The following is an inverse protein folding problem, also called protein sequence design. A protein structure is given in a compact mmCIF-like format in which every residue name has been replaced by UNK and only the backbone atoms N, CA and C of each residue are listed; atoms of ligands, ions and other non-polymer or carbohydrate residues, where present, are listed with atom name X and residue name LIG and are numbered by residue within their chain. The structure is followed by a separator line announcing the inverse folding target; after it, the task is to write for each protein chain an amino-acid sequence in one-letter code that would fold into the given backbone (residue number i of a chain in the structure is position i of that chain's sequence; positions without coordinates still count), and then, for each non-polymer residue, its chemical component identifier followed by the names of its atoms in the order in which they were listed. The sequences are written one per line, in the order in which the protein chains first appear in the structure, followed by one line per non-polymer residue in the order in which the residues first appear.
data_IF_474599361062
#
_entry.id   IF_474599361062
#
_cell.length_a   1.000
_cell.length_b   1.000
_cell.length_c   1.000
_cell.angle_alpha   90.00
_cell.angle_beta   90.00
_cell.angle_gamma   90.00
#
_symmetry.space_group_name_H-M   'P 1'
#
loop_
_entity.id
_entity.type
_entity.pdbx_description
1 polymer ?
#
# COMPACT_ATOMS: atom_id res chain seq x y z
N UNK A 1 26.47 -4.89 -4.28
CA UNK A 1 25.73 -5.20 -3.33
C UNK A 1 24.87 -6.32 -3.75
N UNK A 2 24.61 -7.07 -3.51
CA UNK A 2 23.45 -8.30 -3.39
C UNK A 2 22.42 -8.04 -3.45
N UNK A 3 21.48 -8.22 -4.05
CA UNK A 3 19.83 -8.11 -4.13
C UNK A 3 19.99 -9.58 -2.59
N UNK A 4 18.95 -9.58 -2.15
CA UNK A 4 18.24 -10.56 -1.00
C UNK A 4 16.94 -10.77 -1.35
N UNK A 5 16.51 -11.92 -0.86
CA UNK A 5 14.87 -12.35 -1.13
C UNK A 5 13.92 -12.17 0.34
N UNK A 6 13.01 -11.56 -0.82
CA UNK A 6 11.96 -11.13 0.47
C UNK A 6 10.53 -11.40 0.46
N UNK A 7 9.80 -11.44 1.25
CA UNK A 7 8.07 -12.00 1.57
C UNK A 7 7.86 -10.58 2.25
N UNK A 8 6.98 -9.68 1.37
CA UNK A 8 5.81 -8.77 1.68
C UNK A 8 4.69 -8.90 2.15
N UNK A 9 4.10 -8.13 3.10
CA UNK A 9 2.37 -8.45 3.25
C UNK A 9 1.98 -6.48 3.11
N UNK A 10 1.06 -6.63 2.78
CA UNK A 10 0.18 -4.99 2.19
C UNK A 10 -1.17 -5.19 2.09
N UNK A 11 -1.46 -4.25 2.57
CA UNK A 11 -3.13 -3.85 2.86
C UNK A 11 -3.68 -2.62 3.08
N UNK A 12 -5.08 -2.55 2.85
CA UNK A 12 -5.96 -1.50 3.66
C UNK A 12 -6.64 -1.74 4.54
N UNK A 13 -6.93 -3.30 5.17
CA UNK A 13 -7.86 -3.15 6.22
C UNK A 13 -9.07 -4.04 5.27
N UNK A 14 -9.23 -4.36 3.71
CA UNK A 14 -9.87 -4.49 3.16
C UNK A 14 -9.74 -6.01 2.48
N UNK A 15 -8.68 -6.49 2.81
CA UNK A 15 -7.83 -7.83 2.53
C UNK A 15 -6.53 -7.89 2.97
N UNK A 16 -5.88 -8.78 2.64
CA UNK A 16 -3.99 -8.94 2.74
C UNK A 16 -3.69 -9.68 1.58
N UNK A 17 -2.81 -8.69 0.78
CA UNK A 17 -1.48 -9.10 0.17
C UNK A 17 -0.66 -9.75 0.19
N UNK A 18 0.21 -10.69 -0.38
CA UNK A 18 1.38 -11.15 -0.54
C UNK A 18 2.27 -11.33 -1.63
N UNK A 19 3.46 -10.79 -1.22
CA UNK A 19 4.30 -11.09 -2.90
C UNK A 19 5.65 -11.42 -1.81
N UNK A 20 6.75 -11.90 -3.34
CA UNK A 20 7.81 -12.19 -2.98
C UNK A 20 9.20 -11.31 -3.74
N UNK A 21 9.74 -10.26 -3.52
CA UNK A 21 10.44 -9.74 -4.10
C UNK A 21 12.11 -9.79 -3.57
N UNK A 22 12.70 -8.72 -4.71
CA UNK A 22 14.45 -8.84 -4.23
C UNK A 22 14.71 -7.45 -4.14
N UNK A 23 15.37 -7.43 -3.06
CA UNK A 23 15.47 -6.08 -2.48
C UNK A 23 16.77 -5.87 -1.77
N UNK A 24 17.55 -4.80 -1.66
CA UNK A 24 19.02 -4.28 -1.75
C UNK A 24 19.23 -4.80 0.38
N UNK A 25 18.32 -4.61 0.91
CA UNK A 25 18.17 -4.21 1.86
C UNK A 25 16.45 -4.37 2.52
N UNK A 26 16.49 -4.93 3.99
CA UNK A 26 15.17 -4.74 4.28
C UNK A 26 14.01 -3.79 4.64
N UNK A 27 14.91 -2.65 4.73
CA UNK A 27 14.63 -0.67 4.00
C UNK A 27 13.72 -0.78 3.17
N UNK A 28 14.49 -1.07 2.31
CA UNK A 28 14.05 -1.31 0.80
C UNK A 28 12.67 -2.23 0.31
N UNK A 29 12.83 -3.15 1.04
CA UNK A 29 11.59 -4.14 0.95
C UNK A 29 10.36 -3.15 1.81
N UNK A 30 10.56 -2.84 3.07
CA UNK A 30 9.49 -1.87 3.60
C UNK A 30 8.98 -1.00 2.64
N UNK A 31 9.79 -0.40 2.12
CA UNK A 31 9.42 0.61 1.34
C UNK A 31 8.50 0.14 -0.03
N UNK A 32 9.03 -0.91 -0.86
CA UNK A 32 8.19 -0.93 -1.77
C UNK A 32 6.65 -1.97 -1.20
N UNK A 33 7.05 -2.43 0.54
CA UNK A 33 5.54 -2.88 0.92
C UNK A 33 4.73 -2.15 1.20
N UNK A 34 5.52 -1.03 1.61
CA UNK A 34 4.38 0.54 1.48
C UNK A 34 3.79 0.84 0.38
N UNK A 35 4.87 1.13 -0.76
CA UNK A 35 4.01 1.66 -1.80
C UNK A 35 3.15 0.61 -2.63
N UNK A 36 2.92 -0.69 -2.38
CA UNK A 36 2.06 -1.50 -2.37
C UNK A 36 0.81 -1.21 -2.26
N UNK A 37 1.20 -1.00 -0.68
CA UNK A 37 -0.03 -0.91 0.25
C UNK A 37 -1.00 0.58 0.27
N UNK A 38 0.00 1.44 -1.17
CA UNK A 38 -0.66 2.46 -1.17
C UNK A 38 -1.70 2.64 -2.37
N UNK A 39 -1.02 1.45 -3.55
CA UNK A 39 -1.74 1.31 -4.61
C UNK A 39 -3.18 0.27 -4.36
N UNK A 40 -3.03 -0.19 -2.89
CA UNK A 40 -4.10 -0.94 -3.05
C UNK A 40 -5.04 -0.40 -2.13
N UNK A 41 -4.75 0.81 -1.72
CA UNK A 41 -5.51 1.58 -0.92
C UNK A 41 -5.95 2.64 -1.82
N UNK A 42 -5.53 2.75 -2.92
CA UNK A 42 -6.04 3.89 -3.87
C UNK A 42 -7.51 3.28 -5.08
N UNK A 43 -6.85 1.68 -5.17
CA UNK A 43 -7.82 1.05 -5.82
C UNK A 43 -9.10 0.76 -5.03
N UNK A 44 -9.01 1.04 -4.14
CA UNK A 44 -10.14 1.12 -3.20
C UNK A 44 -11.07 2.07 -2.67
N UNK A 45 -10.65 3.26 -3.13
CA UNK A 45 -11.28 4.80 -2.81
C UNK A 45 -12.70 4.57 -3.77
N UNK A 46 -13.63 5.26 -2.49
CA UNK A 46 -15.33 5.17 -3.05
C UNK A 46 -15.82 4.13 -2.51
N UNK A 47 -14.52 2.81 -1.95
CA UNK A 47 -15.19 1.77 -1.58
C UNK A 47 -15.22 0.94 -0.07
N UNK A 48 -15.82 -0.19 -0.10
CA UNK A 48 -15.12 -0.10 1.60
C UNK A 48 -15.53 0.47 2.61
N UNK A 49 -15.92 2.04 2.31
CA UNK A 49 -15.38 2.56 3.51
C UNK A 49 -14.13 3.86 3.14
N UNK A 50 -13.75 3.40 2.16
CA UNK A 50 -12.42 4.37 2.43
C UNK A 50 -12.69 5.62 1.12
N UNK A 51 -12.31 6.56 2.15
CA UNK A 51 -12.77 8.13 1.02
C UNK A 51 -11.78 8.42 0.48
N UNK A 52 -11.74 8.48 -0.99
CA UNK A 52 -11.35 9.43 -1.74
C UNK A 52 -10.96 11.13 -1.39
N UNK A 53 -10.14 11.95 -1.90
CA UNK A 53 -10.21 13.42 -1.76
C UNK A 53 -11.80 13.83 -1.88
N UNK A 54 -12.19 13.76 -2.87
CA UNK A 54 -13.49 14.07 -3.59
C UNK A 54 -14.45 13.77 -2.42
N UNK A 55 -14.05 12.27 -1.64
CA UNK A 55 -15.41 12.00 -0.82
C UNK A 55 -15.14 12.94 0.67
N UNK A 56 -14.15 12.98 0.48
CA UNK A 56 -13.67 14.01 2.04
C UNK A 56 -13.82 15.50 1.96
N UNK A 57 -13.44 16.01 0.75
CA UNK A 57 -14.02 17.10 0.31
C UNK A 57 -15.15 17.86 0.38
N UNK A 58 -16.22 16.71 -0.11
CA UNK A 58 -17.99 16.66 0.03
C UNK A 58 -18.38 17.01 1.70
N UNK A 59 -17.87 15.23 2.29
CA UNK A 59 -17.80 15.58 3.56
C UNK A 59 -17.62 16.24 4.75
N UNK A 60 -16.28 16.40 4.51
CA UNK A 60 -15.85 17.50 5.56
C UNK A 60 -16.04 18.88 5.58
N UNK A 61 -15.90 19.49 3.78
CA UNK A 61 -15.91 20.59 3.80
C UNK A 61 -16.79 21.28 2.98
N UNK A 62 -17.70 20.44 2.54
CA UNK A 62 -18.94 20.47 1.58
C UNK A 62 -18.30 21.22 -0.12
N UNK A 63 -17.72 20.50 -0.23
CA UNK A 63 -16.90 21.32 -1.35
C UNK A 63 -17.72 20.32 -2.56
N UNK A 64 -18.28 20.75 -3.45
CA UNK A 64 -18.60 19.69 -4.58
C UNK A 64 -17.50 19.00 -5.85
N UNK A 65 -17.48 18.18 -6.34
CA UNK A 65 -16.68 17.85 -6.96
C UNK A 65 -16.81 18.96 -8.48
N UNK A 66 -15.34 18.90 -8.60
CA UNK A 66 -15.56 20.57 -10.27
C UNK A 66 -15.48 21.65 -9.37
N UNK A 67 -15.55 21.67 -8.19
CA UNK A 67 -15.54 23.10 -7.90
C UNK A 67 -14.61 23.11 -7.43
N UNK A 68 -14.02 24.76 -7.65
CA UNK A 68 -12.54 25.45 -7.55
C UNK A 68 -12.66 25.77 -6.20
N UNK A 69 -11.13 25.87 -5.83
CA UNK A 69 -11.03 25.32 -4.00
C UNK A 69 -9.14 26.48 -3.94
N UNK A 70 -8.71 26.65 -2.94
CA UNK A 70 -7.82 27.86 -2.75
C UNK A 70 -6.48 26.21 -2.74
N UNK A 71 -5.66 26.68 -2.92
CA UNK A 71 -4.68 25.45 -2.69
C UNK A 71 -4.26 25.50 -1.01
N UNK A 72 -4.20 25.87 -0.05
CA UNK A 72 -4.84 25.96 1.39
C UNK A 72 -5.59 24.47 1.72
N UNK A 73 -6.98 25.22 1.02
CA UNK A 73 -8.08 24.01 1.11
C UNK A 73 -7.35 23.31 0.49
N UNK A 74 -7.13 23.00 -0.67
CA UNK A 74 -7.01 21.35 -1.35
C UNK A 74 -6.05 20.86 -0.47
N UNK A 75 -4.78 21.26 0.13
CA UNK A 75 -4.07 21.09 1.22
C UNK A 75 -4.31 20.55 2.18
N UNK A 76 -5.47 20.87 3.05
CA UNK A 76 -6.19 20.97 4.36
C UNK A 76 -6.58 19.41 3.82
N UNK A 77 -7.51 19.03 2.99
CA UNK A 77 -7.82 17.89 2.26
C UNK A 77 -7.37 16.87 2.13
N UNK A 78 -6.05 17.31 1.74
CA UNK A 78 -4.85 16.42 1.26
C UNK A 78 -4.32 15.56 2.82
N UNK A 79 -4.46 16.38 3.16
CA UNK A 79 -3.72 16.07 4.63
C UNK A 79 -4.92 15.04 5.20
N UNK A 80 -5.92 15.62 5.30
CA UNK A 80 -6.99 14.53 5.99
C UNK A 80 -7.10 13.47 5.19
N UNK A 81 -6.52 12.80 4.01
CA UNK A 81 -6.74 12.02 2.74
C UNK A 81 -5.59 11.02 3.63
N UNK A 82 -4.62 11.90 3.67
CA UNK A 82 -3.23 10.99 4.02
C UNK A 82 -3.60 10.52 5.59
N UNK A 83 -3.94 11.19 6.68
CA UNK A 83 -4.09 10.58 7.92
C UNK A 83 -4.84 9.26 7.76
N UNK A 84 -5.97 8.93 6.89
CA UNK A 84 -6.81 8.34 6.75
C UNK A 84 -6.38 6.93 6.09
N UNK A 85 -5.73 7.51 5.23
CA UNK A 85 -4.69 6.29 4.88
C UNK A 85 -3.53 5.79 5.38
N UNK A 86 -3.21 6.41 5.54
CA UNK A 86 -2.19 6.09 7.03
C UNK A 86 -2.37 5.26 8.13
N UNK A 87 -4.11 5.89 8.57
CA UNK A 87 -4.65 4.78 9.93
C UNK A 87 -5.01 3.23 9.73
N UNK A 88 -5.02 3.54 7.88
CA UNK A 88 -5.52 2.02 7.16
C UNK A 88 -4.55 0.78 6.76
N UNK A 89 -3.21 1.52 6.17
CA UNK A 89 -2.54 0.93 5.50
C UNK A 89 -1.87 0.14 6.79
N UNK A 90 -1.40 -1.88 6.10
CA UNK A 90 -0.59 -2.32 7.08
C UNK A 90 0.76 -2.74 6.08
N UNK A 91 1.39 -3.19 6.35
CA UNK A 91 2.68 -3.34 5.35
C UNK A 91 3.49 -4.31 6.32
N UNK A 92 4.48 -4.96 6.07
CA UNK A 92 5.80 -5.77 5.93
C UNK A 92 6.67 -6.13 5.21
N UNK A 93 7.75 -6.98 5.86
CA UNK A 93 8.44 -6.98 4.89
C UNK A 93 9.37 -7.69 5.80
N UNK A 94 9.71 -9.34 5.17
CA UNK A 94 10.63 -10.47 6.29
C UNK A 94 11.69 -10.89 5.08
N UNK A 95 12.84 -10.90 5.45
CA UNK A 95 13.96 -11.50 4.55
C UNK A 95 14.02 -13.12 5.25
N UNK A 96 13.56 -13.72 3.01
CA UNK A 96 13.53 -15.56 3.13
C UNK A 96 15.26 -16.18 2.61
N UNK A 97 14.78 -17.11 1.88
CA UNK A 97 15.70 -17.77 1.62
C UNK A 97 15.45 -17.67 0.25
N UNK A 98 16.84 -17.66 -0.76
CA UNK A 98 16.52 -17.79 -2.21
C UNK A 98 15.31 -18.95 -2.52
N UNK A 99 15.42 -20.16 -1.72
CA UNK A 99 14.75 -21.16 -1.76
C UNK A 99 13.07 -20.98 -1.71
N UNK A 100 13.10 -19.97 -0.51
CA UNK A 100 11.44 -20.16 -0.64
C UNK A 100 10.66 -18.59 -1.53
N UNK A 101 12.31 -17.73 -2.03
CA UNK A 101 11.64 -16.86 -3.36
C UNK A 101 11.30 -17.96 -4.19
N UNK A 102 11.97 -18.29 -4.57
CA UNK A 102 11.38 -18.99 -6.05
C UNK A 102 10.10 -20.53 -5.76
N UNK A 103 9.75 -20.29 -4.76
CA UNK A 103 8.75 -21.50 -4.91
C UNK A 103 7.66 -20.59 -4.59
N UNK A 104 7.54 -19.20 -3.92
CA UNK A 104 6.27 -18.08 -4.22
C UNK A 104 6.16 -17.63 -5.02
N UNK A 105 6.90 -17.44 -6.12
CA UNK A 105 6.87 -16.89 -7.41
C UNK A 105 6.74 -17.85 -8.31
N UNK A 106 6.71 -19.64 -8.28
CA UNK A 106 6.19 -20.54 -9.14
C UNK A 106 7.64 -20.95 -9.90
N UNK A 107 8.37 -20.69 -9.46
CA UNK A 107 9.80 -21.02 -9.97
C UNK A 107 10.18 -22.41 -9.91
N UNK A 108 10.21 -22.71 -8.52
CA UNK A 108 10.43 -23.97 -7.92
C UNK A 108 9.35 -24.31 -7.00
N UNK A 109 9.52 -26.09 -7.44
CA UNK A 109 8.18 -26.89 -6.65
C UNK A 109 8.67 -26.76 -5.72
N UNK A 110 7.32 -26.69 -4.43
CA UNK A 110 7.45 -26.75 -2.68
C UNK A 110 7.82 -28.38 -2.55
N UNK A 111 8.61 -29.15 -3.11
CA UNK A 111 8.83 -30.55 -3.22
C UNK A 111 9.34 -31.07 -1.90
N UNK A 112 8.47 -31.60 -0.93
CA UNK A 112 9.20 -32.03 -0.27
C UNK A 112 10.01 -33.31 -0.17
N UNK A 113 10.38 -33.60 -0.74
CA UNK A 113 11.05 -34.21 -0.88
C UNK A 113 11.74 -34.72 -0.24
#
# INVERSE_FOLDING_TARGET
MKERYYKIGYGCGCGDNEDYIMAMSLESANEIAYEAAIEDYESYEGLHGIRGMEDIALEDYDVEVGEEISDRLYDEIHDVYIDERESQLDYWAEEISEKEYLIGIGELEDDDE
#
